data_IF_430964168678
#
_entry.id   IF_430964168678
#
_cell.length_a   1.000
_cell.length_b   1.000
_cell.length_c   1.000
_cell.angle_alpha   90.00
_cell.angle_beta   90.00
_cell.angle_gamma   90.00
#
_symmetry.space_group_name_H-M   'P 1'
#
loop_
_entity.id
_entity.type
_entity.pdbx_description
1 polymer ?
#
# COMPACT_ATOMS: atom_id res chain seq x y z
N UNK A 1 -5.22 -6.52 11.81
CA UNK A 1 -5.96 -4.98 11.97
C UNK A 1 -6.19 -4.75 10.65
N UNK A 2 -7.05 -3.36 10.67
CA UNK A 2 -7.62 -3.12 9.45
C UNK A 2 -8.06 -1.56 9.14
N UNK A 3 -8.01 -1.11 8.02
CA UNK A 3 -8.58 0.69 8.47
C UNK A 3 -10.15 0.50 7.88
N UNK A 4 -10.44 1.37 8.65
CA UNK A 4 -12.10 1.99 8.90
C UNK A 4 -12.34 2.96 9.00
N UNK A 5 -13.76 3.06 9.12
CA UNK A 5 -14.68 4.35 9.39
C UNK A 5 -14.05 5.62 8.52
N UNK A 6 -14.88 6.49 8.37
CA UNK A 6 -14.84 7.80 7.91
C UNK A 6 -13.50 8.74 7.71
N UNK A 7 -12.35 8.66 8.52
CA UNK A 7 -11.44 9.05 8.99
C UNK A 7 -10.28 7.99 8.74
N UNK A 8 -10.79 6.69 8.51
CA UNK A 8 -9.38 5.25 7.85
C UNK A 8 -8.62 5.65 8.85
N UNK A 9 -9.15 4.85 10.08
CA UNK A 9 -8.46 4.58 11.60
C UNK A 9 -8.13 3.32 11.26
N UNK A 10 -6.93 3.06 11.93
CA UNK A 10 -6.55 1.59 12.45
C UNK A 10 -7.44 0.86 13.59
N UNK A 11 -7.98 0.10 13.43
CA UNK A 11 -8.39 -1.19 14.40
C UNK A 11 -8.01 -1.98 14.22
N UNK A 12 -7.80 -3.10 15.43
CA UNK A 12 -7.21 -4.42 15.53
C UNK A 12 -8.35 -5.79 16.27
N UNK A 13 -8.37 -6.68 15.67
CA UNK A 13 -9.11 -7.38 16.79
C UNK A 13 -8.43 -8.90 16.35
N UNK A 14 -8.23 -9.94 17.69
CA UNK A 14 -7.19 -10.74 17.66
C UNK A 14 -8.63 -11.60 17.32
N UNK A 15 -8.15 -13.35 17.29
CA UNK A 15 -8.85 -14.46 17.16
C UNK A 15 -9.34 -14.70 18.55
N UNK A 16 -11.21 -14.26 18.82
CA UNK A 16 -11.77 -14.23 19.80
C UNK A 16 -12.49 -13.37 20.36
N UNK A 17 -11.60 -12.20 19.68
CA UNK A 17 -12.47 -10.97 20.11
C UNK A 17 -13.50 -10.77 19.34
N UNK A 18 -14.65 -10.01 20.87
CA UNK A 18 -15.94 -10.08 19.58
C UNK A 18 -15.71 -8.56 19.55
N UNK A 19 -15.23 -7.75 19.82
CA UNK A 19 -15.38 -6.30 19.05
C UNK A 19 -13.85 -6.22 18.33
N UNK A 20 -13.94 -4.89 17.67
CA UNK A 20 -12.72 -4.27 17.21
C UNK A 20 -12.30 -3.49 18.40
N UNK A 21 -11.00 -3.02 18.38
CA UNK A 21 -10.23 -2.20 19.47
C UNK A 21 -9.68 -0.76 18.75
N UNK A 22 -9.65 0.19 18.69
CA UNK A 22 -8.57 1.30 17.96
C UNK A 22 -7.20 1.00 18.60
N UNK A 23 -6.19 0.95 17.72
CA UNK A 23 -5.19 1.86 17.22
C UNK A 23 -4.66 3.04 17.98
N UNK A 24 -3.78 3.16 19.43
CA UNK A 24 -3.67 3.76 20.08
C UNK A 24 -2.47 5.07 19.00
N UNK A 25 -2.75 5.80 17.48
CA UNK A 25 -1.67 6.20 16.99
C UNK A 25 -2.04 7.39 17.24
N UNK A 26 -1.40 8.61 16.80
CA UNK A 26 -1.40 9.87 16.63
C UNK A 26 -1.64 10.95 15.51
N UNK A 27 -2.44 9.41 14.36
CA UNK A 27 -2.74 9.86 12.85
C UNK A 27 -4.21 9.17 12.80
N UNK A 28 -4.49 9.74 11.50
CA UNK A 28 -5.86 9.19 10.69
C UNK A 28 -5.22 9.37 9.08
N UNK A 29 -6.33 8.67 8.48
CA UNK A 29 -6.04 8.63 6.90
C UNK A 29 -5.11 8.06 6.45
N UNK A 30 -5.60 5.97 6.91
CA UNK A 30 -4.28 5.87 6.97
C UNK A 30 -4.79 5.10 5.28
N UNK A 31 -3.90 5.00 4.37
CA UNK A 31 -3.88 4.45 2.54
C UNK A 31 -3.74 3.02 2.96
N UNK A 32 -2.49 2.50 3.31
CA UNK A 32 -2.39 0.86 3.65
C UNK A 32 -2.03 0.59 4.84
N UNK A 33 -1.88 -0.82 4.84
CA UNK A 33 -1.01 -1.72 6.16
C UNK A 33 -0.39 -2.82 5.37
N UNK A 34 0.16 -3.24 5.91
CA UNK A 34 1.02 -4.62 5.97
C UNK A 34 1.76 -5.18 7.07
N UNK A 35 1.72 -6.35 7.31
CA UNK A 35 2.38 -7.04 8.21
C UNK A 35 4.10 -7.52 7.71
N UNK A 36 4.68 -7.20 8.64
CA UNK A 36 5.86 -7.80 8.15
C UNK A 36 7.07 -7.80 9.70
N UNK A 37 7.59 -9.38 9.43
CA UNK A 37 8.41 -9.09 10.78
C UNK A 37 7.62 -9.32 12.26
N UNK A 38 6.98 -9.95 12.65
CA UNK A 38 5.79 -9.74 13.89
C UNK A 38 5.31 -8.36 13.94
N UNK A 39 5.40 -7.24 13.22
CA UNK A 39 4.94 -6.27 13.62
C UNK A 39 3.84 -5.68 12.09
N UNK A 40 2.98 -4.68 12.70
CA UNK A 40 2.02 -3.75 11.25
C UNK A 40 2.54 -2.85 10.92
N UNK A 41 2.84 -2.39 9.68
CA UNK A 41 3.65 -1.17 9.14
C UNK A 41 1.76 -0.29 8.90
N UNK A 42 2.00 0.53 8.84
CA UNK A 42 1.15 1.67 7.94
C UNK A 42 1.23 2.75 7.73
N UNK A 43 1.01 3.23 6.61
CA UNK A 43 1.43 4.78 5.51
C UNK A 43 -0.11 5.32 5.33
N UNK A 44 -0.16 6.54 6.05
CA UNK A 44 -1.25 7.56 5.68
C UNK A 44 -0.80 8.09 4.22
N UNK A 45 -2.00 9.00 4.29
CA UNK A 45 -2.25 9.65 2.89
C UNK A 45 -1.73 10.51 2.95
N UNK A 46 -0.67 11.46 4.21
CA UNK A 46 0.36 12.54 3.99
C UNK A 46 2.24 11.63 3.83
N UNK A 47 2.08 10.66 3.44
CA UNK A 47 2.94 9.89 3.46
C UNK A 47 3.93 9.62 5.25
N UNK A 48 3.47 9.84 5.96
CA UNK A 48 3.92 9.16 7.80
C UNK A 48 3.97 7.79 7.21
N UNK A 49 4.80 7.13 7.42
CA UNK A 49 4.93 5.71 7.96
C UNK A 49 5.08 4.92 9.44
N UNK A 50 4.09 4.38 9.71
CA UNK A 50 4.15 4.77 11.53
C UNK A 50 4.81 2.51 11.26
N UNK A 51 5.16 2.13 12.39
CA UNK A 51 5.22 0.67 13.19
C UNK A 51 3.55 0.71 14.34
N UNK A 52 3.08 -0.26 14.06
CA UNK A 52 2.06 -0.75 14.92
C UNK A 52 2.39 -1.80 15.38
N UNK A 53 2.86 -2.02 16.45
CA UNK A 53 3.16 -2.95 17.30
C UNK A 53 2.22 -3.38 18.19
N UNK A 54 2.68 -5.13 18.53
CA UNK A 54 1.90 -5.78 19.82
C UNK A 54 1.88 -5.18 21.07
N UNK A 55 3.24 -4.56 21.12
CA UNK A 55 3.24 -4.01 22.52
C UNK A 55 1.90 -2.97 23.33
N UNK A 56 1.21 -3.97 23.75
CA UNK A 56 -0.25 -2.85 24.82
C UNK A 56 0.69 -2.50 25.79
N UNK A 57 -0.04 -2.02 26.22
CA UNK A 57 0.02 -2.17 27.92
C UNK A 57 0.67 -3.93 28.37
N UNK A 58 1.09 -3.51 29.84
CA UNK A 58 1.70 -5.02 30.27
C UNK A 58 0.50 -6.55 30.38
N UNK A 59 -0.16 -5.66 29.90
CA UNK A 59 -1.78 -7.26 29.25
C UNK A 59 -1.67 -6.86 28.24
N UNK A 60 -1.34 -6.45 27.26
CA UNK A 60 -1.38 -5.90 25.76
C UNK A 60 -2.71 -5.75 25.36
N UNK A 61 -3.50 -5.02 26.21
CA UNK A 61 -5.01 -4.69 25.42
C UNK A 61 -5.22 -3.46 24.42
N UNK A 62 -4.05 -2.85 24.43
CA UNK A 62 -3.88 -1.62 23.31
C UNK A 62 -3.05 -2.11 22.50
N UNK A 63 -2.72 -1.67 21.14
CA UNK A 63 -2.06 -1.68 20.41
C UNK A 63 -1.75 0.06 20.14
N UNK A 64 -0.25 0.27 20.35
CA UNK A 64 0.68 1.12 19.52
C UNK A 64 0.68 1.98 18.65
N UNK A 65 1.08 2.50 17.57
CA UNK A 65 1.94 2.65 17.00
C UNK A 65 2.30 4.31 17.26
N UNK A 66 3.62 4.15 16.46
CA UNK A 66 4.82 5.40 16.48
C UNK A 66 5.29 5.29 15.01
N UNK A 67 5.06 7.07 14.32
CA UNK A 67 5.76 7.11 13.34
C UNK A 67 7.42 6.68 13.22
N UNK A 68 8.18 5.98 12.05
CA UNK A 68 9.14 5.87 12.20
C UNK A 68 10.24 6.64 10.72
N UNK A 69 8.75 6.94 10.01
CA UNK A 69 10.04 7.65 8.47
C UNK A 69 8.77 8.62 8.10
N UNK A 70 8.98 9.70 7.23
CA UNK A 70 8.38 10.16 6.13
C UNK A 70 8.59 10.44 4.82
N UNK A 71 7.60 10.02 3.71
CA UNK A 71 7.94 10.77 2.17
C UNK A 71 7.23 11.71 1.89
N UNK A 72 7.69 12.72 1.38
CA UNK A 72 7.00 14.03 1.09
C UNK A 72 6.40 13.82 -0.38
N UNK A 73 5.22 14.25 -0.32
CA UNK A 73 4.47 13.61 -1.27
C UNK A 73 3.04 13.97 -0.98
N UNK A 74 1.97 14.21 -2.04
CA UNK A 74 0.68 14.78 -2.28
C UNK A 74 -0.38 13.90 -1.42
N UNK A 75 -1.44 14.71 -0.90
CA UNK A 75 -2.23 13.57 -0.30
C UNK A 75 -3.08 12.83 -0.94
N UNK A 76 -3.43 12.97 -2.12
CA UNK A 76 -4.00 12.79 -3.58
C UNK A 76 -3.37 11.73 -3.47
N UNK A 77 -2.25 11.39 -3.66
CA UNK A 77 -1.36 10.49 -3.79
C UNK A 77 -1.40 9.37 -3.20
N UNK A 78 -2.05 7.90 -4.32
CA UNK A 78 -2.37 6.90 -3.44
C UNK A 78 -0.86 6.20 -2.94
N UNK A 79 -1.09 5.59 -1.92
CA UNK A 79 0.56 5.15 -1.28
C UNK A 79 -0.14 3.74 -1.23
N UNK A 80 1.07 2.46 -1.68
CA UNK A 80 1.01 1.42 -1.10
C UNK A 80 2.30 0.27 -0.43
N UNK A 81 2.22 -0.38 1.01
CA UNK A 81 3.38 -1.06 1.18
C UNK A 81 2.96 -2.23 0.91
N UNK A 82 4.08 -2.71 0.34
CA UNK A 82 4.27 -4.44 -0.37
C UNK A 82 5.45 -4.68 0.40
N UNK A 83 5.46 -6.06 0.79
CA UNK A 83 6.53 -6.99 1.01
C UNK A 83 7.04 -6.97 0.18
N UNK A 84 8.44 -6.97 -0.50
CA UNK A 84 9.29 -7.65 -1.58
C UNK A 84 9.26 -9.36 -1.47
N UNK A 85 9.58 -10.05 -2.26
CA UNK A 85 9.82 -11.25 -2.46
C UNK A 85 10.95 -11.92 -2.13
N UNK A 86 11.93 -10.73 -1.81
CA UNK A 86 13.46 -10.59 -1.22
C UNK A 86 13.75 -9.50 -0.61
N UNK A 87 15.19 -9.63 0.44
CA UNK A 87 15.42 -8.99 1.73
C UNK A 87 14.29 -8.44 2.51
N UNK A 88 15.27 -7.41 3.53
CA UNK A 88 14.74 -7.53 4.61
C UNK A 88 13.86 -6.29 5.01
N UNK A 89 13.47 -5.33 4.52
CA UNK A 89 12.54 -4.46 4.51
C UNK A 89 11.42 -4.44 3.48
N UNK A 90 10.85 -2.86 3.40
CA UNK A 90 9.81 -2.82 2.43
C UNK A 90 9.72 -1.86 1.37
N UNK A 91 9.32 -1.82 0.79
CA UNK A 91 8.86 -0.89 -0.56
C UNK A 91 7.69 -0.44 -0.45
N UNK A 92 7.73 1.33 -0.36
CA UNK A 92 6.61 2.20 -0.90
C UNK A 92 6.13 2.58 -1.46
N UNK A 93 5.09 2.41 -2.22
CA UNK A 93 4.59 2.92 -3.81
C UNK A 93 4.12 4.04 -3.49
N UNK A 94 4.25 5.20 -4.25
CA UNK A 94 3.56 6.33 -5.05
C UNK A 94 2.77 6.37 -5.98
N UNK A 95 1.88 6.31 -6.08
CA UNK A 95 0.82 6.11 -7.68
C UNK A 95 0.89 7.92 -8.08
N UNK A 96 1.09 8.01 -8.76
CA UNK A 96 0.95 9.79 -9.46
C UNK A 96 -0.31 9.31 -10.78
N UNK A 97 -1.23 10.03 -10.78
CA UNK A 97 -2.99 10.45 -11.36
C UNK A 97 -2.46 11.43 -12.08
N UNK A 98 -3.09 11.40 -13.16
CA UNK A 98 -3.54 12.93 -13.88
C UNK A 98 -5.01 12.65 -14.18
N UNK A 99 -5.92 13.86 -13.19
CA UNK A 99 -6.99 14.23 -13.34
C UNK A 99 -7.66 14.36 -14.81
N UNK A 100 -8.55 14.17 -15.50
CA UNK A 100 -9.23 14.21 -16.56
C UNK A 100 -11.25 15.02 -15.87
N UNK A 101 -11.79 15.32 -16.69
CA UNK A 101 -12.93 15.30 -16.83
C UNK A 101 -13.67 15.24 -15.53
N UNK A 102 -13.79 13.71 -15.97
CA UNK A 102 -14.39 12.87 -15.67
C UNK A 102 -13.90 11.60 -15.35
N UNK A 103 -12.66 11.15 -15.69
CA UNK A 103 -11.62 10.36 -15.34
C UNK A 103 -10.34 10.29 -14.50
N UNK A 104 -9.49 9.63 -14.30
CA UNK A 104 -8.37 9.74 -13.94
C UNK A 104 -7.63 8.99 -15.14
N UNK A 105 -6.50 8.89 -15.27
CA UNK A 105 -5.21 7.95 -15.44
C UNK A 105 -4.11 7.85 -14.33
N UNK A 106 -3.42 7.01 -14.61
CA UNK A 106 -2.02 6.79 -13.92
C UNK A 106 -1.16 7.71 -14.98
N UNK A 107 -0.24 7.78 -14.32
CA UNK A 107 1.14 8.48 -15.09
C UNK A 107 2.47 7.79 -14.94
N UNK A 108 2.57 7.40 -13.51
CA UNK A 108 3.90 6.99 -13.24
C UNK A 108 4.18 6.66 -11.77
N UNK A 109 4.47 5.46 -11.15
CA UNK A 109 4.86 5.59 -9.88
C UNK A 109 6.39 5.87 -9.25
N UNK A 110 6.31 6.12 -8.71
CA UNK A 110 7.79 6.10 -7.50
C UNK A 110 7.70 5.25 -6.51
N UNK A 111 9.04 4.54 -6.40
CA UNK A 111 9.06 3.04 -5.68
C UNK A 111 10.48 3.72 -4.64
N UNK A 112 10.44 3.72 -3.11
CA UNK A 112 10.73 3.49 -2.21
C UNK A 112 11.19 2.47 -1.13
N UNK A 113 12.57 2.19 -1.07
CA UNK A 113 12.91 1.20 -0.10
C UNK A 113 12.62 1.59 1.23
N UNK A 114 12.10 0.89 2.43
CA UNK A 114 12.16 1.22 3.88
C UNK A 114 13.20 0.38 4.34
N UNK A 115 14.34 0.85 4.25
CA UNK A 115 14.95 0.18 5.34
C UNK A 115 14.95 0.12 6.54
N UNK A 116 14.17 -1.09 6.78
CA UNK A 116 14.26 -0.87 8.46
C UNK A 116 15.30 -1.90 9.18
N UNK A 117 15.93 -1.20 10.20
CA UNK A 117 17.06 -1.55 11.15
C UNK A 117 16.24 -2.14 12.63
N UNK A 118 16.22 -3.30 13.23
CA UNK A 118 15.75 -3.82 14.01
C UNK A 118 17.16 -3.89 15.35
N UNK A 119 16.55 -3.15 16.57
CA UNK A 119 17.35 -3.29 18.01
C UNK A 119 16.86 -4.57 18.31
N UNK A 120 17.89 -5.37 19.40
CA UNK A 120 17.97 -6.56 20.04
C UNK A 120 16.73 -6.53 20.50
N UNK A 121 15.76 -5.70 20.60
CA UNK A 121 14.67 -5.22 21.77
C UNK A 121 13.32 -5.33 21.15
N UNK A 122 13.58 -5.14 19.90
CA UNK A 122 12.53 -5.23 19.15
C UNK A 122 11.53 -3.95 18.88
N UNK A 123 11.68 -3.11 19.81
CA UNK A 123 11.46 -2.44 20.40
C UNK A 123 11.60 -0.82 19.43
N UNK A 124 12.83 -0.65 19.22
CA UNK A 124 13.75 -0.05 18.61
C UNK A 124 13.79 -0.19 17.01
N UNK A 125 12.68 -0.21 16.24
CA UNK A 125 13.16 0.29 15.27
C UNK A 125 13.06 1.48 14.41
N UNK A 126 14.17 1.25 13.13
CA UNK A 126 14.53 2.64 12.38
C UNK A 126 14.35 2.50 11.21
N UNK A 127 14.35 3.52 10.40
CA UNK A 127 13.88 3.22 9.03
C UNK A 127 14.24 4.73 8.58
N UNK A 128 15.09 4.25 6.90
CA UNK A 128 15.59 5.16 6.34
C UNK A 128 15.02 4.81 4.80
N UNK A 129 14.67 5.76 4.27
CA UNK A 129 14.12 5.89 2.99
C UNK A 129 15.44 5.63 1.78
N UNK A 130 15.16 5.23 0.74
CA UNK A 130 15.79 5.02 -0.30
C UNK A 130 15.05 4.82 -1.60
N UNK A 131 14.83 5.49 -2.56
CA UNK A 131 14.33 5.89 -3.72
C UNK A 131 15.35 4.41 -4.70
N UNK A 132 14.10 3.64 -5.10
CA UNK A 132 14.53 2.07 -5.93
C UNK A 132 14.04 2.61 -7.74
N UNK A 133 14.77 2.61 -8.48
CA UNK A 133 14.67 2.81 -9.56
C UNK A 133 14.42 1.39 -10.19
N UNK A 134 14.53 0.37 -9.44
CA UNK A 134 14.21 -1.16 -10.05
C UNK A 134 14.15 -2.09 -9.07
N UNK A 135 13.29 -2.89 -9.79
CA UNK A 135 12.57 -3.98 -8.88
C UNK A 135 13.29 -5.47 -9.31
N UNK A 136 14.29 -5.27 -10.18
CA UNK A 136 15.06 -6.41 -10.62
C UNK A 136 14.39 -7.57 -10.98
N UNK A 137 14.01 -8.80 -10.87
CA UNK A 137 13.34 -9.91 -11.14
C UNK A 137 12.23 -9.76 -10.10
N UNK A 138 11.76 -9.09 -9.38
CA UNK A 138 9.99 -8.80 -8.98
C UNK A 138 9.24 -8.10 -9.68
N UNK A 139 7.63 -8.74 -9.74
CA UNK A 139 6.41 -8.07 -10.57
C UNK A 139 5.57 -7.16 -8.97
N UNK A 140 5.14 -6.23 -9.16
CA UNK A 140 4.17 -5.92 -8.18
C UNK A 140 3.02 -5.77 -8.11
N UNK A 141 2.43 -6.59 -7.82
CA UNK A 141 0.52 -6.21 -8.02
C UNK A 141 0.00 -5.30 -6.79
N UNK A 142 -0.44 -4.14 -7.54
CA UNK A 142 -1.56 -3.11 -6.98
C UNK A 142 -2.80 -3.10 -7.12
N UNK A 143 -3.51 -2.67 -5.91
CA UNK A 143 -4.93 -1.91 -6.29
C UNK A 143 -5.96 -1.82 -4.94
N UNK A 144 -7.44 -1.91 -4.95
CA UNK A 144 -7.79 -1.23 -3.67
C UNK A 144 -7.74 -2.30 -3.12
N UNK A 145 -7.71 -3.23 -3.25
CA UNK A 145 -7.54 -4.51 -2.12
C UNK A 145 -6.42 -5.08 -1.74
N UNK A 146 -5.48 -5.13 -2.53
CA UNK A 146 -4.60 -5.65 -2.09
C UNK A 146 -3.27 -5.62 -2.53
N UNK A 147 -1.95 -5.16 -2.10
CA UNK A 147 -0.91 -4.75 -2.96
C UNK A 147 0.32 -6.19 -2.45
N UNK A 148 1.27 -6.74 -3.17
CA UNK A 148 2.00 -7.86 -2.97
C UNK A 148 3.17 -7.63 -4.40
N UNK A 149 4.36 -8.33 -3.80
CA UNK A 149 4.82 -8.68 -4.32
C UNK A 149 5.39 -10.18 -5.05
N UNK A 150 5.50 -10.45 -6.32
CA UNK A 150 5.90 -11.90 -6.76
C UNK A 150 7.49 -11.66 -7.33
N UNK A 151 7.67 -13.08 -7.54
CA UNK A 151 8.90 -13.33 -8.44
C UNK A 151 8.39 -13.38 -10.07
N UNK A 152 9.11 -12.86 -10.77
CA UNK A 152 8.59 -12.76 -12.18
C UNK A 152 8.92 -14.12 -12.89
N UNK A 153 7.80 -14.52 -13.97
CA UNK A 153 7.68 -16.01 -14.45
C UNK A 153 7.75 -15.70 -15.89
N UNK A 154 7.75 -16.56 -16.93
CA UNK A 154 7.50 -16.45 -18.02
C UNK A 154 5.98 -15.87 -18.72
N UNK A 155 4.99 -15.71 -17.77
CA UNK A 155 3.76 -14.78 -18.00
C UNK A 155 3.70 -13.62 -17.21
N UNK A 156 4.49 -13.12 -16.34
CA UNK A 156 5.11 -11.96 -15.32
C UNK A 156 6.22 -11.50 -16.15
N UNK A 157 6.36 -10.14 -16.42
CA UNK A 157 7.29 -9.37 -16.94
C UNK A 157 7.75 -8.94 -15.24
N UNK A 158 8.91 -9.20 -15.79
CA UNK A 158 9.95 -8.35 -14.24
C UNK A 158 10.25 -7.27 -14.57
N UNK A 159 10.44 -6.55 -12.94
CA UNK A 159 10.36 -5.11 -13.81
C UNK A 159 9.56 -3.91 -13.42
N UNK A 160 8.59 -4.96 -13.14
CA UNK A 160 6.88 -4.20 -13.76
C UNK A 160 6.32 -3.76 -12.61
N UNK A 161 5.60 -2.84 -12.65
CA UNK A 161 4.42 -2.76 -11.63
C UNK A 161 2.60 -3.06 -12.50
N UNK A 162 1.88 -4.13 -11.46
CA UNK A 162 0.63 -4.20 -12.46
C UNK A 162 -0.26 -3.20 -11.56
N UNK A 163 -0.91 -2.52 -11.87
CA UNK A 163 -2.44 -1.99 -11.40
C UNK A 163 -3.64 -1.61 -11.62
N UNK A 164 -4.30 -2.11 -10.45
CA UNK A 164 -5.80 -2.32 -11.17
C UNK A 164 -6.27 -0.49 -11.11
N UNK A 165 -7.99 -0.35 -11.41
CA UNK A 165 -8.70 0.74 -10.91
C UNK A 165 -8.48 0.45 -9.26
N UNK A 166 -8.46 2.36 -8.90
CA UNK A 166 -8.85 1.93 -7.47
C UNK A 166 -9.33 3.41 -6.18
N UNK A 167 -9.29 4.32 -7.37
CA UNK A 167 -10.13 5.34 -6.87
C UNK A 167 -11.54 5.00 -6.65
N UNK A 168 -12.37 5.52 -5.92
CA UNK A 168 -13.84 4.59 -5.82
C UNK A 168 -14.68 5.82 -5.97
N UNK A 169 -14.14 7.24 -6.17
CA UNK A 169 -14.68 8.69 -6.46
C UNK A 169 -15.44 8.40 -7.47
N UNK A 170 -14.84 8.25 -8.53
CA UNK A 170 -15.68 8.31 -10.17
C UNK A 170 -16.51 7.10 -10.67
N UNK A 171 -16.74 5.98 -9.89
CA UNK A 171 -17.14 4.05 -9.65
C UNK A 171 -18.93 5.23 -9.81
N UNK A 172 -19.02 5.95 -9.42
CA UNK A 172 -20.92 6.02 -9.56
C UNK A 172 -21.37 6.63 -10.12
N UNK A 173 -20.34 6.96 -11.37
CA UNK A 173 -20.51 7.89 -13.04
C UNK A 173 -20.48 6.92 -14.12
N UNK A 174 -19.54 6.63 -14.27
CA UNK A 174 -19.11 6.13 -15.32
C UNK A 174 -18.76 4.28 -15.07
N UNK A 175 -18.79 3.53 -13.77
CA UNK A 175 -18.38 2.55 -13.65
C UNK A 175 -16.38 2.18 -13.40
N UNK A 176 -16.01 1.62 -12.66
CA UNK A 176 -14.72 1.61 -12.51
C UNK A 176 -13.69 0.81 -13.61
N UNK A 177 -12.95 0.50 -13.68
CA UNK A 177 -12.00 -0.34 -14.45
C UNK A 177 -11.01 0.33 -15.59
N UNK A 178 -11.51 2.27 -15.50
CA UNK A 178 -10.33 2.66 -16.84
C UNK A 178 -9.46 2.98 -16.62
N UNK A 179 -8.23 2.94 -14.95
CA UNK A 179 -7.23 3.05 -14.96
C UNK A 179 -6.83 1.67 -14.28
N UNK A 180 -6.23 0.82 -15.22
CA UNK A 180 -5.73 -0.45 -15.20
C UNK A 180 -4.71 -0.32 -16.44
N UNK A 181 -3.19 -0.94 -15.52
CA UNK A 181 -2.09 -1.31 -16.88
C UNK A 181 -1.02 -1.94 -16.01
N UNK A 182 0.19 -1.86 -16.79
CA UNK A 182 1.21 -2.36 -16.30
C UNK A 182 2.27 -1.40 -17.12
N UNK A 183 2.89 -0.48 -15.36
CA UNK A 183 4.09 0.22 -15.42
C UNK A 183 5.44 -0.46 -15.86
N UNK A 184 6.36 -0.19 -16.50
CA UNK A 184 8.15 -0.52 -16.58
C UNK A 184 8.39 0.40 -16.13
N UNK A 185 9.05 0.22 -15.16
CA UNK A 185 10.18 1.08 -14.02
C UNK A 185 11.49 1.34 -15.21
N UNK A 186 11.76 -0.22 -15.96
CA UNK A 186 13.03 0.72 -16.84
C UNK A 186 12.43 1.48 -18.08
N UNK A 187 11.47 1.52 -18.78
CA UNK A 187 11.06 2.32 -19.95
C UNK A 187 10.35 3.62 -19.24
N UNK A 188 9.80 3.64 -17.98
CA UNK A 188 8.85 4.32 -17.58
C UNK A 188 7.37 4.64 -18.83
N UNK A 189 6.71 3.79 -19.35
CA UNK A 189 5.71 3.62 -20.23
C UNK A 189 4.73 2.95 -19.01
N UNK A 190 3.81 2.81 -19.74
CA UNK A 190 2.50 2.34 -18.83
C UNK A 190 1.91 1.70 -20.68
N UNK A 191 1.53 0.21 -20.49
CA UNK A 191 0.83 -0.47 -21.35
C UNK A 191 -0.37 -1.03 -20.79
N UNK A 192 -1.42 -0.45 -21.51
CA UNK A 192 -2.24 -0.54 -21.15
C UNK A 192 -3.33 -2.15 -20.99
N UNK A 193 -3.63 -2.35 -19.71
CA UNK A 193 -3.79 -4.33 -19.70
C UNK A 193 -4.89 -4.27 -18.94
N UNK A 194 -5.86 -4.98 -19.83
CA UNK A 194 -7.39 -5.07 -19.69
C UNK A 194 -8.11 -3.51 -20.48
N UNK A 195 -8.98 -3.81 -21.82
CA UNK A 195 -9.67 -3.10 -22.36
C UNK A 195 -11.23 -3.27 -21.95
N UNK A 196 -11.65 -4.16 -20.95
CA UNK A 196 -12.92 -4.56 -20.22
C UNK A 196 -13.58 -3.26 -19.72
N UNK A 197 -15.01 -3.17 -19.40
CA UNK A 197 -15.43 -2.24 -18.69
C UNK A 197 -16.24 -3.04 -17.38
N UNK A 198 -15.74 -2.48 -16.66
CA UNK A 198 -15.97 -2.69 -14.72
C UNK A 198 -17.20 -1.70 -14.52
N UNK A 199 -18.35 -2.58 -14.41
CA UNK A 199 -19.62 -1.49 -14.47
C UNK A 199 -20.13 -1.57 -12.73
N UNK A 200 -19.13 -2.53 -12.02
CA UNK A 200 -19.69 -2.52 -10.37
C UNK A 200 -18.90 -1.49 -9.66
N UNK A 201 -20.02 -0.72 -8.81
CA UNK A 201 -19.25 0.63 -8.38
C UNK A 201 -18.85 0.34 -6.94
N UNK A 202 -18.52 -1.25 -6.54
CA UNK A 202 -18.03 -1.29 -4.92
C UNK A 202 -17.04 -2.35 -5.06
N UNK A 203 -17.03 -3.12 -5.94
CA UNK A 203 -15.71 -4.23 -6.67
C UNK A 203 -15.48 -3.92 -8.05
N UNK A 204 -14.33 -3.18 -7.72
CA UNK A 204 -13.44 -2.96 -9.03
C UNK A 204 -12.60 -3.67 -8.88
N UNK A 205 -12.08 -4.17 -10.51
CA UNK A 205 -11.12 -5.03 -11.03
C UNK A 205 -9.82 -5.60 -9.58
N UNK A 206 -9.70 -6.32 -9.11
CA UNK A 206 -8.46 -7.16 -8.38
C UNK A 206 -7.50 -7.75 -9.21
N UNK A 207 -6.54 -8.10 -7.95
CA UNK A 207 -5.29 -8.91 -8.27
C UNK A 207 -6.07 -10.50 -7.50
N UNK A 208 -6.19 -11.46 -8.27
CA UNK A 208 -5.92 -12.73 -7.96
C UNK A 208 -4.85 -13.63 -8.35
N UNK A 209 -3.68 -13.75 -6.86
CA UNK A 209 -2.34 -14.15 -7.76
C UNK A 209 -2.04 -15.29 -6.43
#
# INVERSE_FOLDING_TARGET
MAIYGDYYKLGFARLGDKVWTDVCVPAFNFSDIVYHKGNVYAVNCHGNIFVCGCDGDEEGRHIRGREIAWLESKDWEKKYLVEPTSGSGLLLLVRYRKELRLKYRTTHFSVWRLDLKYSDSLKDITCSLKQEKELGKESIFVGNASSTAVSSSEIMKPNCIYFTDDNKEPYYHEGGGHDMGIFSMEHHTIEPHFQGKSYHPVSPPLWYI
#
